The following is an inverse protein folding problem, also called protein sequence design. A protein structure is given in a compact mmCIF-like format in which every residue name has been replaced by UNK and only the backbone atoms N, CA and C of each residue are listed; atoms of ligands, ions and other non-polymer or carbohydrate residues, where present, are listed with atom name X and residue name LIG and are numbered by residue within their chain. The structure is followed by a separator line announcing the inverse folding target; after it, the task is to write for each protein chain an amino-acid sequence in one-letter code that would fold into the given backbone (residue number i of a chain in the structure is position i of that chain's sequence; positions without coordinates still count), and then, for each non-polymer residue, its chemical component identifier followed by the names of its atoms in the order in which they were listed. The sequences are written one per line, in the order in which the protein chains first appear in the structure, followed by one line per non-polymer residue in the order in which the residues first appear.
data_IF_146621235962
#
_entry.id   IF_146621235962
#
_cell.length_a   1.000
_cell.length_b   1.000
_cell.length_c   1.000
_cell.angle_alpha   90.00
_cell.angle_beta   90.00
_cell.angle_gamma   90.00
#
_symmetry.space_group_name_H-M   'P 1'
#
loop_
_entity.id
_entity.type
_entity.pdbx_description
1 polymer ?
#
# COMPACT_ATOMS: atom_id res chain seq x y z
N UNK A 1 11.82 34.41 27.24
CA UNK A 1 11.81 32.85 27.47
C UNK A 1 10.89 32.19 25.91
N UNK A 2 11.88 31.81 25.49
CA UNK A 2 11.30 31.20 23.66
C UNK A 2 10.66 30.42 24.15
N UNK A 3 9.56 30.60 23.77
CA UNK A 3 8.58 29.07 23.81
C UNK A 3 9.11 28.45 22.74
N UNK A 4 9.02 26.66 23.49
CA UNK A 4 9.53 26.04 22.64
C UNK A 4 8.66 25.54 21.46
N UNK A 5 8.65 25.66 19.99
CA UNK A 5 7.67 25.06 19.04
C UNK A 5 7.39 24.00 18.92
N UNK A 6 6.27 23.55 19.36
CA UNK A 6 5.47 22.40 19.45
C UNK A 6 5.44 21.79 18.42
N UNK A 7 6.55 20.80 18.28
CA UNK A 7 6.78 20.26 17.46
C UNK A 7 5.19 19.56 16.80
N UNK A 8 4.92 19.70 14.98
CA UNK A 8 3.76 19.49 15.03
C UNK A 8 3.66 17.78 15.40
N UNK A 9 2.11 17.62 15.94
CA UNK A 9 2.19 15.92 16.19
C UNK A 9 2.05 15.07 15.15
N UNK A 10 1.80 15.68 13.84
CA UNK A 10 1.63 15.07 12.83
C UNK A 10 2.83 15.41 11.71
N UNK A 11 3.10 15.03 10.84
CA UNK A 11 3.86 15.04 9.58
C UNK A 11 2.94 14.70 8.09
N UNK A 12 3.66 15.64 7.08
CA UNK A 12 2.70 15.63 5.94
C UNK A 12 3.42 14.53 4.83
N UNK A 13 4.09 13.88 5.38
CA UNK A 13 4.74 12.23 5.08
C UNK A 13 3.39 11.51 5.27
N UNK A 14 2.63 11.57 6.04
CA UNK A 14 1.51 10.77 6.07
C UNK A 14 0.43 10.68 5.36
N UNK A 15 0.35 11.20 3.85
CA UNK A 15 -0.04 11.41 2.96
C UNK A 15 -0.23 9.65 2.23
N UNK A 16 1.01 8.86 2.49
CA UNK A 16 1.38 7.82 1.93
C UNK A 16 0.58 6.45 2.37
N UNK A 17 -0.44 6.61 3.69
CA UNK A 17 -1.43 6.00 3.97
C UNK A 17 -2.28 6.42 2.97
N UNK A 18 -3.00 7.22 2.85
CA UNK A 18 -4.11 7.91 1.51
C UNK A 18 -3.71 7.22 0.44
N UNK A 19 -2.26 7.58 0.15
CA UNK A 19 -2.12 6.89 -0.98
C UNK A 19 -2.45 5.27 -1.37
N UNK A 20 -1.87 4.99 -0.24
CA UNK A 20 -2.16 2.98 0.00
C UNK A 20 -3.78 3.02 -0.10
N UNK A 21 -4.71 3.98 0.33
CA UNK A 21 -6.20 3.56 0.12
C UNK A 21 -6.83 3.32 -1.46
N UNK A 22 -6.08 4.78 -1.95
CA UNK A 22 -6.13 5.12 -3.59
C UNK A 22 -5.83 3.96 -4.43
N UNK A 23 -4.70 3.40 -4.29
CA UNK A 23 -4.10 1.91 -5.11
C UNK A 23 -4.55 0.84 -4.80
N UNK A 24 -4.96 0.83 -3.73
CA UNK A 24 -5.67 -0.60 -3.14
C UNK A 24 -7.05 -0.88 -3.32
N UNK A 25 -7.93 0.60 -2.77
CA UNK A 25 -9.25 0.80 -2.39
C UNK A 25 -10.42 -0.04 -3.58
N UNK A 26 -10.07 0.37 -4.97
CA UNK A 26 -10.66 0.36 -5.92
C UNK A 26 -11.04 -1.25 -6.10
N UNK A 27 -9.50 -1.94 -6.41
CA UNK A 27 -9.57 -3.11 -6.86
C UNK A 27 -9.77 -4.30 -5.29
N UNK A 28 -9.63 -4.18 -4.21
CA UNK A 28 -10.44 -4.74 -2.77
C UNK A 28 -11.23 -4.43 -3.08
N UNK A 29 -12.20 -2.96 -3.33
CA UNK A 29 -14.00 -3.27 -3.16
C UNK A 29 -14.54 -4.12 -4.06
N UNK A 30 -13.80 -4.10 -5.73
CA UNK A 30 -13.81 -4.83 -6.84
C UNK A 30 -14.19 -6.42 -6.83
N UNK A 31 -13.07 -6.76 -6.32
CA UNK A 31 -12.79 -8.23 -5.81
C UNK A 31 -13.49 -8.60 -4.63
N UNK A 32 -14.01 -7.92 -3.65
CA UNK A 32 -14.83 -8.86 -2.54
C UNK A 32 -16.57 -8.63 -3.05
N UNK A 33 -16.36 -7.28 -4.22
CA UNK A 33 -18.10 -7.31 -4.28
C UNK A 33 -18.46 -8.66 -5.64
N UNK A 34 -17.43 -8.24 -6.83
CA UNK A 34 -17.38 -9.04 -7.70
C UNK A 34 -16.25 -9.40 -8.17
N UNK A 35 -15.71 -10.57 -7.58
CA UNK A 35 -14.22 -10.57 -8.22
C UNK A 35 -14.48 -11.61 -10.05
N UNK A 36 -15.49 -12.48 -10.02
CA UNK A 36 -15.73 -12.64 -11.49
C UNK A 36 -15.54 -11.66 -12.83
N UNK A 37 -15.48 -10.12 -11.95
CA UNK A 37 -15.28 -9.58 -13.07
C UNK A 37 -14.23 -8.68 -13.44
N UNK A 38 -13.46 -9.45 -12.67
CA UNK A 38 -11.43 -8.78 -12.91
C UNK A 38 -11.31 -9.03 -13.67
N UNK A 39 -10.39 -8.70 -15.04
CA UNK A 39 -10.08 -9.14 -15.64
C UNK A 39 -8.36 -9.44 -15.41
N UNK A 40 -8.74 -10.86 -15.17
CA UNK A 40 -7.37 -11.69 -14.48
C UNK A 40 -7.83 -13.60 -15.29
N UNK A 41 -6.84 -13.92 -16.04
CA UNK A 41 -6.77 -15.38 -16.59
C UNK A 41 -6.71 -16.18 -15.50
N UNK A 42 -7.57 -17.81 -15.48
CA UNK A 42 -7.56 -18.72 -14.55
C UNK A 42 -8.47 -18.04 -13.48
N UNK A 43 -9.35 -17.60 -13.73
CA UNK A 43 -10.39 -17.26 -12.39
C UNK A 43 -11.49 -18.56 -12.63
N UNK A 44 -11.05 -19.84 -11.83
CA UNK A 44 -11.98 -20.77 -11.10
C UNK A 44 -12.43 -20.48 -9.58
N UNK A 45 -13.04 -21.47 -9.27
CA UNK A 45 -13.52 -21.16 -7.62
C UNK A 45 -13.08 -21.23 -6.85
N UNK A 46 -11.76 -21.55 -6.91
CA UNK A 46 -10.65 -21.62 -5.75
C UNK A 46 -10.36 -20.19 -5.80
N UNK A 47 -9.43 -19.64 -6.99
CA UNK A 47 -8.93 -18.35 -7.43
C UNK A 47 -10.16 -17.53 -6.86
N UNK A 48 -11.60 -17.51 -7.53
CA UNK A 48 -12.59 -16.40 -6.58
C UNK A 48 -12.59 -16.59 -5.00
N UNK A 49 -12.69 -17.59 -4.37
CA UNK A 49 -12.87 -17.40 -3.01
C UNK A 49 -11.26 -16.85 -2.63
N UNK A 50 -10.03 -17.42 -3.10
CA UNK A 50 -8.90 -16.28 -2.41
C UNK A 50 -8.73 -14.91 -2.90
N UNK A 51 -9.44 -14.53 -4.38
CA UNK A 51 -9.35 -13.22 -4.56
C UNK A 51 -10.51 -12.73 -3.43
N UNK A 52 -11.74 -13.06 -3.10
CA UNK A 52 -12.18 -12.50 -1.88
C UNK A 52 -11.79 -12.10 -0.50
N UNK A 53 -11.08 -13.41 -0.38
CA UNK A 53 -10.34 -13.17 1.13
C UNK A 53 -9.49 -12.49 0.81
N UNK A 54 -8.32 -12.29 -0.25
CA UNK A 54 -7.47 -11.09 0.26
C UNK A 54 -8.07 -9.64 -0.13
N UNK A 55 -8.96 -9.69 -0.39
CA UNK A 55 -9.85 -8.36 -0.99
C UNK A 55 -10.72 -7.76 0.27
N UNK A 56 -11.21 -8.43 1.24
CA UNK A 56 -11.68 -8.00 2.52
C UNK A 56 -10.07 -8.18 3.37
N UNK A 57 -9.06 -8.54 3.05
CA UNK A 57 -7.80 -8.07 3.57
C UNK A 57 -7.37 -6.96 3.47
N UNK A 58 -7.37 -6.54 1.88
CA UNK A 58 -6.70 -5.45 1.55
C UNK A 58 -7.79 -4.31 2.05
N UNK A 59 -9.29 -4.71 1.91
CA UNK A 59 -10.23 -3.44 2.33
C UNK A 59 -9.82 -3.16 3.86
N UNK A 60 -9.47 -4.26 4.71
CA UNK A 60 -8.90 -4.09 6.12
C UNK A 60 -7.96 -3.42 5.91
N UNK A 61 -6.95 -3.46 5.54
CA UNK A 61 -5.88 -2.47 5.45
C UNK A 61 -5.95 -0.98 5.36
N UNK A 62 -6.78 -0.85 4.07
CA UNK A 62 -7.59 0.53 4.15
C UNK A 62 -7.92 1.06 4.99
N UNK A 63 -9.06 0.77 5.76
CA UNK A 63 -9.59 1.13 6.82
C UNK A 63 -8.42 1.48 8.20
N UNK A 64 -8.04 0.61 8.48
CA UNK A 64 -6.68 0.60 9.31
C UNK A 64 -6.03 2.04 8.89
N UNK A 65 -5.94 2.17 7.50
CA UNK A 65 -4.71 3.51 7.04
C UNK A 65 -5.05 4.65 7.03
N UNK A 66 -6.90 4.53 7.16
CA UNK A 66 -7.79 5.60 7.21
C UNK A 66 -7.50 6.09 8.21
N UNK A 67 -7.71 5.57 9.18
CA UNK A 67 -8.49 5.26 10.70
C UNK A 67 -6.52 5.92 11.54
N UNK A 68 -5.44 5.70 11.09
CA UNK A 68 -4.13 5.87 11.71
C UNK A 68 -3.56 7.18 10.53
N UNK A 69 -3.90 7.51 9.75
CA UNK A 69 -3.41 8.78 9.11
C UNK A 69 -3.53 10.19 9.98
N UNK A 70 -4.60 9.79 10.82
CA UNK A 70 -4.67 10.98 11.40
C UNK A 70 -4.04 11.01 12.93
N UNK A 71 -3.49 10.27 13.09
CA UNK A 71 -2.81 9.41 14.71
C UNK A 71 -1.38 10.19 14.44
N UNK A 72 -1.06 10.81 15.53
CA UNK A 72 0.39 10.99 15.71
C UNK A 72 1.34 10.42 15.34
N UNK A 73 2.66 10.58 14.55
CA UNK A 73 3.58 9.98 14.00
C UNK A 73 3.92 9.52 15.03
N UNK A 74 4.16 9.34 16.48
CA UNK A 74 5.03 8.90 17.59
C UNK A 74 3.67 7.59 17.99
N UNK A 75 3.18 7.43 17.79
CA UNK A 75 1.90 6.41 18.24
C UNK A 75 2.11 4.76 17.78
N UNK A 76 2.21 4.34 18.97
CA UNK A 76 3.31 3.04 18.55
C UNK A 76 2.14 2.04 17.13
N UNK A 77 0.83 2.54 17.85
CA UNK A 77 -0.31 1.70 16.72
C UNK A 77 -0.42 2.50 15.57
N UNK A 78 -0.38 3.50 14.69
CA UNK A 78 0.52 3.82 13.82
C UNK A 78 1.86 3.64 13.37
N UNK A 79 2.63 3.48 13.91
CA UNK A 79 4.18 2.77 13.31
C UNK A 79 4.17 1.39 13.07
N UNK A 80 3.32 0.32 13.70
CA UNK A 80 2.99 -1.10 13.84
C UNK A 80 2.39 -1.09 12.34
N UNK A 81 0.97 -0.06 12.07
CA UNK A 81 0.74 -0.71 10.67
C UNK A 81 1.29 -0.20 9.70
N UNK A 82 2.25 1.01 9.77
CA UNK A 82 3.04 1.54 9.08
C UNK A 82 4.27 1.04 8.35
N UNK A 83 4.95 0.03 9.21
CA UNK A 83 5.51 -1.14 8.93
C UNK A 83 4.64 -2.02 8.27
N UNK A 84 3.80 -2.54 8.40
CA UNK A 84 2.98 -3.70 8.31
C UNK A 84 2.91 -3.33 6.91
N UNK A 85 2.14 -2.48 6.91
CA UNK A 85 1.97 -2.14 5.15
C UNK A 85 3.07 -1.84 4.42
N UNK A 86 3.93 -1.38 4.86
CA UNK A 86 5.80 -1.26 4.38
C UNK A 86 5.96 -2.05 3.68
N UNK A 87 5.69 -3.65 4.38
CA UNK A 87 6.25 -4.55 4.59
C UNK A 87 5.29 -5.19 3.44
N UNK A 88 3.82 -5.27 3.32
CA UNK A 88 2.96 -5.64 2.40
C UNK A 88 3.46 -5.05 1.11
N UNK A 89 3.67 -3.67 0.59
CA UNK A 89 3.54 -3.41 -0.14
C UNK A 89 5.32 -3.81 -1.07
N UNK A 90 6.19 -3.78 -0.41
CA UNK A 90 7.24 -4.29 -1.04
C UNK A 90 6.93 -5.96 -1.13
N UNK A 91 6.48 -6.44 -0.49
CA UNK A 91 6.42 -7.87 -0.69
C UNK A 91 5.56 -8.31 -1.72
N UNK A 92 4.73 -7.25 -2.07
CA UNK A 92 3.60 -8.05 -3.16
C UNK A 92 4.25 -7.05 -4.63
N UNK A 93 4.75 -6.11 -4.28
CA UNK A 93 5.45 -5.48 -5.37
C UNK A 93 6.20 -6.63 -6.01
N UNK A 94 7.21 -7.40 -5.29
CA UNK A 94 8.18 -8.10 -5.67
C UNK A 94 7.64 -9.61 -6.23
N UNK A 95 6.39 -10.05 -5.49
CA UNK A 95 5.47 -10.99 -6.05
C UNK A 95 4.84 -10.82 -7.44
N UNK A 96 4.26 -9.21 -7.52
CA UNK A 96 4.06 -9.13 -9.16
C UNK A 96 5.30 -9.13 -9.99
N UNK A 97 6.41 -8.73 -9.85
CA UNK A 97 7.98 -8.50 -10.98
C UNK A 97 8.19 -10.10 -10.73
N UNK A 98 7.44 -11.11 -9.86
CA UNK A 98 7.82 -12.17 -10.29
C UNK A 98 6.68 -13.39 -11.18
N UNK A 99 5.48 -12.54 -10.75
CA UNK A 99 3.84 -13.24 -11.34
C UNK A 99 4.14 -13.65 -13.13
N UNK A 100 3.80 -14.75 -13.30
CA UNK A 100 3.34 -15.37 -14.92
C UNK A 100 2.25 -14.45 -15.29
N UNK A 101 2.23 -14.28 -16.28
CA UNK A 101 0.93 -13.12 -16.93
C UNK A 101 -0.40 -13.61 -16.65
N UNK A 102 -1.06 -12.57 -16.45
CA UNK A 102 -2.28 -13.26 -15.46
C UNK A 102 -3.41 -11.89 -15.89
N UNK A 103 -2.79 -10.75 -16.25
CA UNK A 103 -3.76 -9.53 -17.01
C UNK A 103 -3.65 -9.48 -18.54
N UNK A 104 -4.66 -10.15 -19.16
CA UNK A 104 -5.22 -10.25 -20.41
C UNK A 104 -5.14 -8.92 -21.30
N UNK A 105 -4.18 -7.77 -20.98
CA UNK A 105 -3.96 -6.58 -21.59
C UNK A 105 -2.68 -5.88 -21.88
N UNK A 106 -2.69 -6.10 -23.09
CA UNK A 106 -1.70 -5.20 -23.69
C UNK A 106 -1.33 -3.78 -23.78
N UNK A 107 -0.17 -3.18 -23.49
CA UNK A 107 0.62 -1.88 -23.55
C UNK A 107 1.12 -1.98 -25.25
N UNK A 108 0.75 -2.74 -25.68
CA UNK A 108 1.54 -2.60 -27.00
C UNK A 108 2.68 -3.78 -27.32
N UNK A 109 3.57 -4.03 -28.35
CA UNK A 109 4.15 -5.10 -29.00
C UNK A 109 5.67 -4.28 -28.43
N UNK A 110 5.77 -3.00 -28.97
CA UNK A 110 7.07 -2.39 -28.01
C UNK A 110 7.09 -2.19 -26.81
N UNK A 111 6.01 -2.03 -25.65
CA UNK A 111 6.35 -2.22 -24.54
C UNK A 111 6.52 -3.42 -23.83
N UNK A 112 5.84 -4.70 -24.56
CA UNK A 112 6.12 -5.98 -23.94
C UNK A 112 7.32 -6.80 -24.61
N UNK A 113 8.16 -5.93 -25.34
CA UNK A 113 9.58 -6.10 -26.15
C UNK A 113 10.56 -5.87 -24.96
N UNK A 114 9.85 -4.18 -24.25
CA UNK A 114 10.84 -4.25 -22.79
C UNK A 114 10.05 -4.80 -21.34
N UNK A 115 9.31 -6.01 -21.56
CA UNK A 115 8.52 -6.74 -20.53
C UNK A 115 7.75 -5.63 -19.66
N UNK A 116 7.45 -4.46 -20.30
CA UNK A 116 6.37 -3.51 -19.66
C UNK A 116 4.97 -4.11 -20.03
N UNK A 117 4.83 -4.78 -18.57
CA UNK A 117 3.32 -5.06 -18.73
C UNK A 117 2.51 -4.81 -17.67
N UNK A 118 1.02 -4.75 -17.65
CA UNK A 118 -0.10 -4.16 -16.33
C UNK A 118 0.67 -4.85 -15.11
N UNK A 119 0.85 -5.88 -15.24
CA UNK A 119 1.77 -6.51 -13.55
C UNK A 119 2.69 -5.97 -13.32
N UNK A 120 3.72 -5.45 -14.26
CA UNK A 120 4.86 -5.02 -13.84
C UNK A 120 4.67 -3.70 -13.20
N UNK A 121 3.62 -2.75 -14.10
CA UNK A 121 3.34 -1.41 -13.86
C UNK A 121 2.64 -1.55 -12.61
N UNK A 122 1.93 -2.41 -12.03
CA UNK A 122 1.33 -2.49 -10.67
C UNK A 122 1.93 -2.84 -10.06
N UNK A 123 3.25 -3.35 -10.08
CA UNK A 123 4.46 -3.70 -8.75
C UNK A 123 5.12 -2.24 -9.03
N UNK A 124 5.28 -1.99 -9.55
CA UNK A 124 6.20 -0.28 -9.40
C UNK A 124 5.71 0.64 -8.53
N UNK A 125 3.96 0.73 -8.74
CA UNK A 125 2.77 1.27 -8.05
C UNK A 125 3.55 1.19 -6.58
N UNK A 126 2.90 -0.61 -6.06
CA UNK A 126 2.96 -1.00 -4.53
C UNK A 126 4.62 -0.93 -4.39
N UNK A 127 5.71 -0.80 -5.17
CA UNK A 127 7.09 -0.54 -4.76
C UNK A 127 7.45 1.09 -4.51
N UNK A 128 6.66 1.90 -5.17
CA UNK A 128 6.80 3.37 -5.22
C UNK A 128 6.10 3.31 -3.82
N UNK A 129 5.03 3.09 -3.07
CA UNK A 129 4.31 2.96 -2.07
C UNK A 129 5.04 2.63 -1.36
N UNK A 130 5.71 1.24 -0.71
CA UNK A 130 6.92 0.72 -0.26
C UNK A 130 7.70 1.70 0.39
N UNK A 131 8.40 2.22 -0.85
CA UNK A 131 9.73 3.29 -0.39
C UNK A 131 8.51 4.64 -0.22
N UNK A 132 7.50 4.92 0.04
CA UNK A 132 7.43 6.34 0.30
C UNK A 132 6.91 5.68 1.70
N UNK A 133 6.68 4.26 2.30
CA UNK A 133 6.18 3.87 3.90
C UNK A 133 7.51 4.20 4.34
N UNK A 134 9.02 3.61 3.67
CA UNK A 134 10.25 3.56 4.26
C UNK A 134 10.58 5.20 4.36
N UNK A 135 10.15 5.98 3.38
CA UNK A 135 10.38 7.69 3.53
C UNK A 135 10.01 7.96 4.42
N UNK A 136 8.26 8.01 4.90
CA UNK A 136 7.73 8.34 6.14
C UNK A 136 8.24 7.88 7.50
N UNK A 137 8.25 6.54 7.50
CA UNK A 137 9.52 5.56 8.64
C UNK A 137 10.68 6.79 8.95
N UNK A 138 11.67 6.88 8.12
CA UNK A 138 12.35 7.47 8.73
C UNK A 138 12.62 9.00 8.88
N UNK A 139 11.30 9.70 7.87
CA UNK A 139 11.06 10.97 8.31
C UNK A 139 10.50 11.46 9.29
N UNK A 140 10.01 10.42 10.21
CA UNK A 140 8.97 10.61 11.20
C UNK A 140 10.00 10.50 12.45
N UNK A 141 10.81 9.59 12.38
CA UNK A 141 12.00 8.97 13.62
C UNK A 141 11.61 10.20 14.55
N UNK A 142 12.53 11.45 14.25
CA UNK A 142 12.21 12.53 15.24
C UNK A 142 11.15 12.98 16.19
N UNK A 143 10.28 12.57 15.83
CA UNK A 143 8.77 12.89 16.15
C UNK A 143 9.00 11.75 17.62
N UNK A 144 9.07 10.56 17.09
CA UNK A 144 9.48 9.37 18.29
C UNK A 144 10.37 9.89 19.26
N UNK A 145 11.65 10.14 18.98
CA UNK A 145 12.99 10.85 20.10
C UNK A 145 12.37 12.16 20.58
N UNK A 146 11.45 13.22 19.62
CA UNK A 146 11.16 14.19 20.98
C UNK A 146 10.64 13.75 22.08
N UNK A 147 9.70 12.93 22.04
CA UNK A 147 8.60 12.82 23.19
C UNK A 147 9.75 11.41 23.94
N UNK A 148 10.15 10.70 23.48
CA UNK A 148 10.90 9.73 24.72
C UNK A 148 11.84 10.62 25.39
N UNK A 149 12.18 11.69 25.00
CA UNK A 149 13.53 12.61 25.52
C UNK A 149 12.52 13.51 26.42
N UNK A 150 11.14 13.33 26.62
CA UNK A 150 10.44 14.28 27.92
C UNK A 150 10.36 13.20 29.07
#
# INVERSE_FOLDING_TARGET
MSQAQGIPARSPLSMIFLLHIVLEGPLAFQGWWNPASLPFLGLNNTTLVFIKLWSVLSLSTCLMALLCNGLPEFMAGKRAVGLGLGLYHTTLSTVLFQAPRFIPHTFGALAESYKFTPEILWGVFHGLIGLGFASWWQGTVPYVQAVARR
#
